data_IF_425580971895
#
_entry.id   IF_425580971895
#
_cell.length_a   1.000
_cell.length_b   1.000
_cell.length_c   1.000
_cell.angle_alpha   90.00
_cell.angle_beta   90.00
_cell.angle_gamma   90.00
#
_symmetry.space_group_name_H-M   'P 1'
#
loop_
_entity.id
_entity.type
_entity.pdbx_description
1 polymer ?
#
# COMPACT_ATOMS: atom_id res chain seq x y z
N UNK A 1 21.28 -14.77 -4.28
CA UNK A 1 19.96 -14.62 -4.09
C UNK A 1 19.00 -14.25 -4.63
N UNK A 2 18.10 -14.31 -5.70
CA UNK A 2 17.43 -13.19 -6.65
C UNK A 2 16.65 -12.50 -6.06
N UNK A 3 16.85 -10.86 -5.64
CA UNK A 3 15.19 -10.38 -4.96
C UNK A 3 14.27 -10.02 -5.82
N UNK A 4 14.14 -10.64 -7.18
CA UNK A 4 12.80 -10.71 -8.06
C UNK A 4 12.36 -11.84 -7.75
N UNK A 5 13.35 -13.57 -7.52
CA UNK A 5 12.37 -14.44 -7.32
C UNK A 5 11.49 -14.80 -6.10
N UNK A 6 11.82 -13.93 -5.22
CA UNK A 6 11.11 -13.66 -3.73
C UNK A 6 9.61 -12.91 -4.48
N UNK A 7 10.19 -11.77 -5.08
CA UNK A 7 8.85 -10.73 -5.26
C UNK A 7 7.31 -11.31 -6.28
N UNK A 8 8.00 -12.20 -6.85
CA UNK A 8 7.23 -12.31 -8.13
C UNK A 8 5.90 -13.13 -8.02
N UNK A 9 6.32 -14.61 -6.79
CA UNK A 9 5.09 -14.76 -6.26
C UNK A 9 3.89 -14.20 -5.57
N UNK A 10 4.55 -13.03 -4.77
CA UNK A 10 3.94 -11.92 -4.21
C UNK A 10 2.60 -11.02 -5.09
N UNK A 11 3.60 -10.67 -6.03
CA UNK A 11 2.95 -10.12 -7.36
C UNK A 11 2.02 -10.94 -7.75
N UNK A 12 2.25 -11.87 -7.91
CA UNK A 12 1.28 -12.97 -8.57
C UNK A 12 -0.40 -13.25 -7.80
N UNK A 13 0.25 -13.85 -6.71
CA UNK A 13 -0.62 -13.44 -5.50
C UNK A 13 -2.00 -12.16 -5.76
N UNK A 14 -1.53 -11.10 -5.84
CA UNK A 14 -1.97 -9.88 -5.13
C UNK A 14 -3.05 -10.03 -6.94
N UNK A 15 -2.58 -10.25 -7.77
CA UNK A 15 -2.81 -9.90 -9.28
C UNK A 15 -4.31 -10.66 -9.74
N UNK A 16 -4.34 -11.78 -8.68
CA UNK A 16 -5.83 -12.57 -9.33
C UNK A 16 -6.47 -13.41 -7.91
N UNK A 17 -7.76 -13.62 -8.12
CA UNK A 17 -8.41 -14.22 -7.10
C UNK A 17 -8.68 -13.23 -6.18
N UNK A 18 -8.65 -14.26 -4.59
CA UNK A 18 -8.72 -13.45 -3.44
C UNK A 18 -8.08 -12.46 -2.95
N UNK A 19 -6.72 -12.55 -3.29
CA UNK A 19 -5.43 -11.39 -3.11
C UNK A 19 -5.74 -10.40 -4.29
N UNK A 20 -6.46 -10.59 -5.03
CA UNK A 20 -6.77 -8.77 -5.85
C UNK A 20 -8.11 -8.55 -5.00
N UNK A 21 -8.66 -9.14 -4.47
CA UNK A 21 -9.96 -8.66 -4.18
C UNK A 21 -9.11 -8.08 -2.86
N UNK A 22 -8.54 -8.40 -1.90
CA UNK A 22 -8.11 -8.15 -0.85
C UNK A 22 -7.21 -6.62 -1.02
N UNK A 23 -6.33 -6.90 -2.17
CA UNK A 23 -5.27 -5.69 -2.88
C UNK A 23 -6.44 -4.38 -3.61
N UNK A 24 -7.34 -4.37 -3.88
CA UNK A 24 -8.63 -3.73 -4.13
C UNK A 24 -8.78 -3.19 -2.68
N UNK A 25 -9.77 -3.75 -2.41
CA UNK A 25 -10.22 -3.16 -0.44
C UNK A 25 -9.01 -2.64 -0.09
N UNK A 26 -7.44 -2.61 0.39
CA UNK A 26 -6.88 -2.08 1.16
C UNK A 26 -6.55 -0.64 0.35
N UNK A 27 -6.73 -0.56 -1.14
CA UNK A 27 -5.90 0.55 -1.80
C UNK A 27 -7.65 1.53 -1.34
N UNK A 28 -8.58 0.60 -1.75
CA UNK A 28 -9.88 1.89 -1.78
C UNK A 28 -9.68 2.55 -0.26
N UNK A 29 -9.40 1.67 0.63
CA UNK A 29 -9.23 2.18 2.34
C UNK A 29 -7.92 3.29 2.47
N UNK A 30 -6.84 2.88 2.01
CA UNK A 30 -5.97 3.85 1.68
C UNK A 30 -6.29 5.20 1.06
N UNK A 31 -7.33 4.96 0.16
CA UNK A 31 -7.58 6.37 -0.64
C UNK A 31 -8.45 6.80 -0.39
N UNK A 32 -9.64 6.43 0.81
CA UNK A 32 -10.65 6.93 1.62
C UNK A 32 -9.38 8.04 2.94
N UNK A 33 -8.68 6.66 3.58
CA UNK A 33 -7.65 7.60 4.57
C UNK A 33 -6.95 8.90 4.21
N UNK A 34 -5.93 9.04 3.13
CA UNK A 34 -5.31 9.34 2.54
C UNK A 34 -5.29 9.87 1.24
N UNK A 35 -6.25 10.77 1.30
CA UNK A 35 -6.83 10.84 -0.04
C UNK A 35 -5.80 12.04 -0.78
N UNK A 36 -5.56 11.93 -2.33
CA UNK A 36 -4.30 12.61 -2.57
C UNK A 36 -4.31 14.08 -2.71
N UNK A 37 -5.12 14.83 -2.38
CA UNK A 37 -5.67 16.34 -2.14
C UNK A 37 -5.43 16.60 -0.80
N UNK A 38 -4.94 15.58 0.53
CA UNK A 38 -4.37 15.97 1.37
C UNK A 38 -2.93 16.68 1.77
N UNK A 39 -3.32 17.22 2.73
CA UNK A 39 -2.19 18.52 2.86
C UNK A 39 -0.99 17.93 3.39
N UNK A 40 0.28 18.55 2.87
CA UNK A 40 1.59 17.92 2.66
C UNK A 40 1.20 17.36 4.29
N UNK A 41 2.56 16.11 4.08
CA UNK A 41 3.10 16.10 6.17
C UNK A 41 3.88 17.19 6.35
N UNK A 42 4.06 18.17 7.25
CA UNK A 42 5.02 18.79 7.81
C UNK A 42 5.55 18.40 9.34
N UNK A 43 6.65 18.51 9.79
CA UNK A 43 7.34 18.14 10.98
C UNK A 43 6.56 18.98 11.93
N UNK A 44 6.12 17.86 13.05
CA UNK A 44 5.57 18.38 14.42
C UNK A 44 6.42 18.36 15.59
N UNK A 45 6.78 19.52 15.70
CA UNK A 45 7.79 19.83 17.23
C UNK A 45 7.03 18.69 17.97
N UNK A 46 8.23 17.67 18.63
CA UNK A 46 7.50 16.77 19.62
C UNK A 46 8.25 18.05 20.87
N UNK A 47 7.61 17.95 21.90
CA UNK A 47 8.09 18.23 22.94
C UNK A 47 9.41 17.59 23.86
N UNK A 48 10.36 18.65 24.08
CA UNK A 48 11.81 18.00 24.71
C UNK A 48 11.16 17.59 26.20
#
# INVERSE_FOLDING_TARGET
MDFNALLAPVIAFFSEGIGKAIFDFAQMLYSILYPANAEAAYPVETPK
#
